data_IF_565720889715
#
_entry.id   IF_565720889715
#
_cell.length_a   1.000
_cell.length_b   1.000
_cell.length_c   1.000
_cell.angle_alpha   90.00
_cell.angle_beta   90.00
_cell.angle_gamma   90.00
#
_symmetry.space_group_name_H-M   'P 1'
#
loop_
_entity.id
_entity.type
_entity.pdbx_description
1 polymer ?
#
# COMPACT_ATOMS: atom_id res chain seq x y z
N UNK A 1 -9.96 14.77 -14.08
CA UNK A 1 -9.05 14.15 -15.06
C UNK A 1 -9.68 12.77 -15.08
N UNK A 2 -10.21 12.38 -16.08
CA UNK A 2 -10.99 11.04 -16.01
C UNK A 2 -9.77 9.62 -17.32
N UNK A 3 -9.18 8.72 -16.15
CA UNK A 3 -8.46 7.86 -16.99
C UNK A 3 -9.65 6.98 -16.81
N UNK A 4 -9.12 6.27 -18.71
CA UNK A 4 -10.02 5.33 -19.12
C UNK A 4 -9.80 4.50 -19.46
N UNK A 5 -8.53 3.62 -18.42
CA UNK A 5 -8.30 2.13 -18.31
C UNK A 5 -8.94 1.85 -17.03
N UNK A 6 -9.14 1.00 -16.80
CA UNK A 6 -9.83 -0.08 -15.67
C UNK A 6 -8.59 -0.09 -14.34
N UNK A 7 -8.67 0.13 -13.27
CA UNK A 7 -7.94 -0.51 -12.16
C UNK A 7 -7.22 0.98 -11.36
N UNK A 8 -7.01 0.29 -9.94
CA UNK A 8 -6.75 1.33 -9.35
C UNK A 8 -4.88 1.60 -9.52
N UNK A 9 -3.97 1.17 -9.97
CA UNK A 9 -2.83 1.53 -10.19
C UNK A 9 -2.58 2.31 -11.68
N UNK A 10 -3.50 2.13 -12.53
CA UNK A 10 -4.27 2.91 -13.67
C UNK A 10 -4.37 4.59 -13.28
N UNK A 11 -5.35 4.50 -12.33
CA UNK A 11 -5.93 5.84 -11.73
C UNK A 11 -4.47 6.38 -10.93
N UNK A 12 -3.98 6.04 -10.12
CA UNK A 12 -2.79 6.25 -9.39
C UNK A 12 -1.73 6.57 -9.88
N UNK A 13 -1.23 5.53 -11.45
CA UNK A 13 0.03 6.37 -12.44
C UNK A 13 -0.55 7.83 -13.22
N UNK A 14 -1.67 7.85 -13.40
CA UNK A 14 -2.24 9.44 -14.04
C UNK A 14 -2.32 10.39 -13.29
N UNK A 15 -3.01 10.14 -11.90
CA UNK A 15 -2.32 10.80 -11.29
C UNK A 15 -1.17 11.49 -10.70
N UNK A 16 -0.07 10.12 -10.49
CA UNK A 16 1.22 10.65 -10.08
C UNK A 16 1.96 11.73 -10.83
N UNK A 17 1.39 11.55 -12.17
CA UNK A 17 2.09 12.27 -13.18
C UNK A 17 1.68 13.25 -13.46
N UNK A 18 0.43 13.40 -13.78
CA UNK A 18 -0.64 14.75 -13.85
C UNK A 18 -0.59 15.86 -12.87
N UNK A 19 -0.67 15.44 -11.61
CA UNK A 19 -0.65 16.28 -10.33
C UNK A 19 0.90 16.77 -9.89
N UNK A 20 0.84 17.62 -9.52
CA UNK A 20 2.05 18.77 -9.34
C UNK A 20 1.57 19.61 -7.48
N UNK A 21 2.01 18.53 -7.01
CA UNK A 21 2.04 18.99 -5.08
C UNK A 21 3.01 18.73 -4.19
N UNK A 22 3.24 19.45 -3.02
CA UNK A 22 4.44 18.76 -2.44
C UNK A 22 3.84 17.67 -1.43
N UNK A 23 2.47 17.78 -1.72
CA UNK A 23 2.55 16.65 -0.41
C UNK A 23 0.96 15.56 -1.03
N UNK A 24 1.13 14.17 -1.08
CA UNK A 24 0.04 13.56 -1.98
C UNK A 24 -0.68 13.19 -0.72
N UNK A 25 -1.76 12.70 -0.95
CA UNK A 25 -2.50 11.56 0.02
C UNK A 25 -3.36 11.00 -0.87
N UNK A 26 -3.12 9.46 -0.55
CA UNK A 26 -4.11 8.57 -1.21
C UNK A 26 -4.98 7.57 -0.38
N UNK A 27 -6.62 7.77 -0.59
CA UNK A 27 -7.18 7.15 0.07
C UNK A 27 -8.15 6.18 -0.78
N UNK A 28 -9.00 5.52 0.03
CA UNK A 28 -9.71 4.62 -0.77
C UNK A 28 -11.35 5.16 -0.33
N UNK A 29 -11.72 5.46 -1.65
CA UNK A 29 -13.60 5.72 -1.82
C UNK A 29 -14.34 4.58 -1.16
N UNK A 30 -14.05 3.83 -0.38
CA UNK A 30 -14.86 2.85 0.10
C UNK A 30 -15.49 3.04 1.68
N UNK A 31 -15.45 4.87 2.52
CA UNK A 31 -15.70 4.91 3.21
C UNK A 31 -15.23 4.66 4.68
N UNK A 32 -13.84 3.70 5.19
CA UNK A 32 -13.64 2.80 5.41
C UNK A 32 -12.49 3.57 6.58
N UNK A 33 -12.00 4.53 5.49
CA UNK A 33 -10.79 5.25 6.56
C UNK A 33 -11.52 7.08 6.56
N UNK A 34 -10.79 7.02 8.43
CA UNK A 34 -11.67 8.35 8.64
C UNK A 34 -11.10 9.66 8.27
N UNK A 35 -11.55 10.59 7.78
CA UNK A 35 -10.68 11.87 6.76
C UNK A 35 -10.00 12.17 8.20
N UNK A 36 -10.54 11.95 8.91
CA UNK A 36 -10.02 13.04 10.17
C UNK A 36 -8.03 12.98 10.56
N UNK A 37 -7.83 11.50 10.19
CA UNK A 37 -6.60 10.92 10.40
C UNK A 37 -6.08 11.79 9.14
N UNK A 38 -6.68 12.33 8.29
CA UNK A 38 -5.72 12.87 7.42
C UNK A 38 -4.59 13.49 7.53
N UNK A 39 -4.71 14.36 8.38
CA UNK A 39 -3.58 15.50 9.52
C UNK A 39 -1.99 14.60 9.66
N UNK A 40 -2.44 13.36 10.48
CA UNK A 40 -1.78 12.93 10.96
C UNK A 40 -0.86 11.64 9.96
N UNK A 41 -0.98 11.05 9.20
CA UNK A 41 -0.53 11.01 8.26
C UNK A 41 0.12 11.81 7.10
N UNK A 42 -0.33 13.15 6.94
CA UNK A 42 0.22 14.00 6.33
C UNK A 42 1.40 15.25 6.92
N UNK A 43 1.10 14.80 8.72
CA UNK A 43 2.41 15.52 9.46
C UNK A 43 3.79 14.81 9.80
N UNK A 44 4.55 13.97 9.30
CA UNK A 44 5.67 12.98 9.41
C UNK A 44 5.90 13.66 7.84
N UNK A 45 5.25 13.64 6.82
CA UNK A 45 5.52 14.12 5.39
C UNK A 45 5.84 15.54 5.71
N UNK A 46 5.27 16.18 6.17
CA UNK A 46 5.29 17.81 6.08
C UNK A 46 6.46 18.18 7.04
N UNK A 47 6.40 17.62 8.41
CA UNK A 47 7.98 17.66 9.33
C UNK A 47 9.39 17.18 8.23
N UNK A 48 9.19 16.98 7.01
CA UNK A 48 10.32 16.30 6.58
C UNK A 48 11.26 14.93 7.62
N UNK A 49 10.22 14.51 8.03
CA UNK A 49 10.63 12.87 9.00
C UNK A 49 10.15 11.62 8.20
N UNK A 50 9.70 11.38 7.00
CA UNK A 50 9.05 10.51 6.18
C UNK A 50 8.37 10.91 4.74
N UNK A 51 9.08 9.97 3.98
CA UNK A 51 8.62 10.50 2.64
C UNK A 51 7.29 9.53 2.40
N UNK A 52 6.94 8.56 2.70
CA UNK A 52 5.81 7.53 3.04
C UNK A 52 5.48 7.45 4.30
N UNK A 53 3.91 7.80 4.41
CA UNK A 53 3.25 7.16 5.39
C UNK A 53 2.30 6.25 5.15
N UNK A 54 2.13 5.49 6.30
CA UNK A 54 0.96 3.66 5.89
C UNK A 54 -0.31 4.20 7.46
N UNK A 55 -1.43 4.38 6.76
CA UNK A 55 -2.01 4.14 8.09
C UNK A 55 -2.57 2.33 8.20
N UNK A 56 -2.11 2.33 9.45
CA UNK A 56 -1.62 1.29 10.19
C UNK A 56 -3.32 0.92 10.67
N UNK A 57 -4.28 0.04 10.35
CA UNK A 57 -5.06 -0.46 10.38
C UNK A 57 -4.90 -1.64 12.25
N UNK A 58 -3.75 -2.21 12.10
CA UNK A 58 -3.47 -3.53 13.10
C UNK A 58 -3.32 -3.41 14.10
N UNK A 59 -2.51 -2.06 14.53
CA UNK A 59 -1.79 -1.46 15.51
C UNK A 59 -2.82 -1.44 16.85
N UNK A 60 -3.96 -1.11 16.58
CA UNK A 60 -4.92 -0.58 17.71
C UNK A 60 -5.67 -1.71 18.10
N UNK A 61 -5.29 -2.78 18.45
CA UNK A 61 -5.80 -4.01 19.22
C UNK A 61 -7.45 -4.43 18.83
N UNK A 62 -8.13 -3.11 18.14
CA UNK A 62 -9.58 -3.45 18.15
C UNK A 62 -10.14 -4.87 17.23
N UNK A 63 -9.04 -5.00 16.14
CA UNK A 63 -9.19 -6.24 15.65
C UNK A 63 -9.24 -7.67 15.82
N UNK A 64 -9.46 -7.59 17.37
CA UNK A 64 -9.72 -9.18 17.74
C UNK A 64 -10.86 -9.55 17.86
N UNK A 65 -12.34 -9.38 17.35
CA UNK A 65 -13.26 -9.92 17.56
C UNK A 65 -13.83 -9.81 16.61
N UNK A 66 -13.93 -9.73 15.14
CA UNK A 66 -14.73 -9.64 14.59
C UNK A 66 -13.90 -9.80 12.79
N UNK A 67 -12.97 -10.83 12.82
CA UNK A 67 -13.00 -11.57 10.90
C UNK A 67 -12.98 -12.40 11.29
N UNK A 68 -13.82 -13.24 11.44
CA UNK A 68 -14.24 -14.09 11.04
C UNK A 68 -14.62 -14.59 9.29
N UNK A 69 -12.84 -14.65 8.57
CA UNK A 69 -12.75 -14.84 7.32
C UNK A 69 -11.41 -15.33 7.61
N UNK A 70 -11.38 -16.59 7.27
CA UNK A 70 -9.67 -17.15 7.62
C UNK A 70 -8.81 -17.04 6.56
N UNK A 71 -8.37 -15.89 5.83
CA UNK A 71 -7.59 -16.08 4.61
C UNK A 71 -6.94 -13.99 4.24
N UNK A 72 -7.96 -13.09 4.92
CA UNK A 72 -7.69 -11.48 4.88
C UNK A 72 -6.36 -11.43 5.71
N UNK A 73 -5.93 -12.50 6.73
CA UNK A 73 -4.98 -12.17 7.36
C UNK A 73 -3.36 -12.77 6.06
N UNK A 74 -3.64 -13.81 6.05
CA UNK A 74 -2.79 -14.83 5.12
C UNK A 74 -1.57 -14.14 4.05
N UNK A 75 -2.68 -13.21 3.71
CA UNK A 75 -1.72 -12.71 2.30
C UNK A 75 -1.03 -11.59 2.80
N UNK A 76 -1.51 -10.36 3.84
CA UNK A 76 -0.63 -9.52 4.23
C UNK A 76 0.35 -9.95 5.07
N UNK A 77 0.55 -11.27 6.06
CA UNK A 77 1.36 -11.77 6.59
C UNK A 77 2.11 -12.26 5.53
N UNK A 78 2.00 -13.01 4.46
CA UNK A 78 2.79 -13.62 3.65
C UNK A 78 3.68 -12.23 2.91
N UNK A 79 2.94 -11.57 2.60
CA UNK A 79 3.66 -10.57 1.82
C UNK A 79 4.65 -9.65 2.79
N UNK A 80 4.10 -9.01 4.13
CA UNK A 80 5.08 -9.03 5.34
C UNK A 80 6.51 -9.62 4.84
N UNK A 81 6.28 -11.23 5.79
CA UNK A 81 7.70 -11.87 5.52
C UNK A 81 8.35 -12.26 4.62
N UNK A 82 7.96 -11.65 2.99
CA UNK A 82 8.39 -11.79 2.12
C UNK A 82 9.61 -10.91 1.82
N UNK A 83 8.82 -9.26 2.31
CA UNK A 83 9.86 -8.23 2.35
C UNK A 83 10.81 -8.56 3.28
N UNK A 84 10.14 -8.40 4.79
CA UNK A 84 11.11 -8.58 5.52
C UNK A 84 12.30 -9.57 5.03
N UNK A 85 12.14 -10.61 4.35
CA UNK A 85 13.43 -11.96 4.04
C UNK A 85 13.72 -11.34 3.29
N UNK A 86 13.48 -10.84 2.10
CA UNK A 86 14.22 -9.66 0.65
C UNK A 86 14.82 -8.71 1.15
N UNK A 87 14.26 -7.72 1.97
CA UNK A 87 14.93 -6.55 2.31
C UNK A 87 15.42 -5.82 4.17
N UNK A 88 14.98 -7.06 4.94
CA UNK A 88 15.34 -6.60 5.97
C UNK A 88 14.37 -5.84 6.88
N UNK A 89 13.61 -5.20 6.44
CA UNK A 89 12.29 -4.51 6.85
C UNK A 89 11.08 -4.94 6.55
N UNK A 90 9.90 -4.81 7.32
CA UNK A 90 8.75 -4.72 6.76
C UNK A 90 7.61 -3.68 7.57
N UNK A 91 6.15 -3.19 6.82
CA UNK A 91 5.22 -2.51 7.38
C UNK A 91 4.40 -3.87 8.09
N UNK A 92 3.71 -3.27 8.97
CA UNK A 92 2.71 -3.94 10.19
C UNK A 92 1.37 -4.10 8.70
N UNK A 93 0.58 -2.91 8.08
CA UNK A 93 0.09 -3.11 6.82
C UNK A 93 0.21 -2.66 5.51
N UNK A 94 0.83 -4.00 4.47
CA UNK A 94 1.45 -3.78 3.65
C UNK A 94 0.03 -2.98 2.36
N UNK A 95 -0.78 -3.29 2.93
CA UNK A 95 -2.34 -3.13 1.23
C UNK A 95 -3.44 -2.65 1.86
N UNK A 96 -2.45 -1.10 3.05
CA UNK A 96 -3.53 -0.56 3.06
C UNK A 96 -3.99 0.52 2.16
N UNK A 97 -5.08 1.37 1.63
CA UNK A 97 -5.48 2.35 0.58
C UNK A 97 -4.94 3.97 1.30
N UNK A 98 -5.08 3.82 2.40
CA UNK A 98 -4.47 5.09 2.90
C UNK A 98 -3.04 5.67 3.31
N UNK A 99 -2.53 6.51 2.76
CA UNK A 99 -1.12 6.43 2.91
C UNK A 99 -0.58 8.60 2.38
N UNK A 100 -0.16 9.06 3.01
CA UNK A 100 0.65 10.49 2.50
C UNK A 100 2.13 9.89 1.88
N UNK A 101 2.73 10.89 0.78
CA UNK A 101 3.71 10.30 0.24
C UNK A 101 4.39 12.11 0.01
N UNK A 102 5.90 12.15 0.23
CA UNK A 102 6.48 12.91 -0.09
C UNK A 102 6.24 13.38 -2.21
N UNK A 103 6.70 14.63 -2.44
CA UNK A 103 6.76 15.14 -3.59
C UNK A 103 7.68 14.03 -4.77
N UNK A 104 9.31 13.97 -3.96
CA UNK A 104 10.30 12.97 -4.80
C UNK A 104 9.70 11.68 -4.59
N UNK A 105 8.96 10.73 -3.79
CA UNK A 105 8.58 10.12 -3.81
C UNK A 105 7.78 9.57 -5.08
N UNK A 106 6.58 10.19 -5.14
CA UNK A 106 5.30 10.41 -6.11
C UNK A 106 6.11 10.47 -7.63
N UNK A 107 7.07 11.33 -7.46
CA UNK A 107 7.69 11.73 -9.09
C UNK A 107 8.82 10.98 -9.82
N UNK A 108 9.33 9.85 -8.52
CA UNK A 108 10.62 8.90 -8.97
C UNK A 108 10.09 7.52 -8.58
N UNK A 109 8.70 7.50 -8.63
CA UNK A 109 8.20 5.66 -8.51
C UNK A 109 7.79 5.59 -9.87
N UNK A 110 7.81 4.75 -10.24
CA UNK A 110 7.77 3.72 -11.55
C UNK A 110 6.37 2.95 -11.06
N UNK A 111 5.37 3.43 -11.39
CA UNK A 111 3.80 3.00 -11.35
C UNK A 111 3.46 2.01 -12.76
N UNK A 112 3.79 0.59 -12.31
CA UNK A 112 3.94 -0.64 -13.42
C UNK A 112 2.45 -0.83 -12.99
N UNK A 113 2.19 -1.38 -12.17
CA UNK A 113 0.99 -2.05 -11.99
C UNK A 113 0.02 -1.68 -12.43
N UNK A 114 -1.83 -2.01 -13.02
CA UNK A 114 -2.92 -1.54 -13.37
C UNK A 114 -3.91 -1.58 -12.42
N UNK A 115 -4.14 -2.68 -11.51
CA UNK A 115 -4.98 -2.89 -10.10
C UNK A 115 -4.66 -2.47 -8.69
N UNK A 116 -4.93 -3.46 -7.91
CA UNK A 116 -4.60 -3.23 -6.50
C UNK A 116 -3.13 -3.84 -6.14
N UNK A 117 -2.31 -3.62 -7.13
CA UNK A 117 -1.01 -4.16 -6.80
C UNK A 117 -0.33 -2.88 -6.64
N UNK A 118 -0.97 -1.99 -6.88
CA UNK A 118 -0.06 -0.55 -6.23
C UNK A 118 0.37 -0.32 -4.97
N UNK A 119 -0.84 -1.29 -3.90
CA UNK A 119 -0.30 -0.98 -2.78
C UNK A 119 1.14 -1.82 -2.09
N UNK A 120 1.21 -2.75 -2.88
CA UNK A 120 1.97 -4.32 -2.48
C UNK A 120 3.73 -3.15 -3.54
N UNK A 121 3.40 -2.35 -4.41
CA UNK A 121 4.59 -1.96 -5.49
C UNK A 121 4.84 -0.35 -4.52
N UNK A 122 4.44 0.02 -4.23
CA UNK A 122 4.25 1.56 -3.44
C UNK A 122 4.94 1.13 -1.77
N UNK A 123 4.85 -0.05 -1.44
CA UNK A 123 5.69 -0.80 -0.52
C UNK A 123 7.13 -1.15 -0.41
N UNK A 124 7.15 -1.91 -1.53
CA UNK A 124 8.19 -2.50 -2.14
C UNK A 124 9.27 -1.40 -2.74
N UNK A 125 9.12 -0.43 -3.34
CA UNK A 125 9.67 0.99 -3.67
C UNK A 125 10.13 1.51 -2.70
N UNK A 126 9.08 1.38 -1.69
CA UNK A 126 9.19 2.14 -0.62
C UNK A 126 10.68 1.75 0.28
N UNK A 127 11.03 0.49 0.61
CA UNK A 127 12.17 -0.47 1.06
C UNK A 127 13.09 -0.88 0.55
N UNK A 128 13.29 -0.97 -0.89
CA UNK A 128 14.23 -1.02 -2.20
C UNK A 128 14.91 -0.09 -2.68
N UNK A 129 14.63 1.23 -2.13
CA UNK A 129 15.35 2.55 -2.03
C UNK A 129 15.63 2.95 -0.96
N UNK A 130 15.18 2.56 0.46
CA UNK A 130 15.40 3.01 1.72
C UNK A 130 15.02 4.69 2.03
N UNK A 131 13.25 4.66 1.47
CA UNK A 131 12.75 5.78 1.76
C UNK A 131 12.72 5.76 3.09
N UNK A 132 12.19 7.00 3.40
CA UNK A 132 12.01 7.21 5.09
C UNK A 132 9.89 6.91 4.75
N UNK A 133 9.75 5.67 6.08
CA UNK A 133 8.40 5.50 6.03
C UNK A 133 7.82 5.41 7.54
N UNK A 134 6.96 6.01 7.93
CA UNK A 134 6.70 5.67 8.82
C UNK A 134 5.01 5.32 9.07
N UNK A 135 4.54 4.45 9.90
CA UNK A 135 3.82 3.78 10.58
C UNK A 135 2.50 4.83 11.49
N UNK A 136 1.54 4.89 10.75
CA UNK A 136 0.85 6.16 11.79
C UNK A 136 -0.77 5.40 11.80
N UNK A 137 -0.81 5.10 13.20
CA UNK A 137 -1.83 4.54 13.59
C UNK A 137 -3.40 4.94 13.43
N UNK A 138 -4.05 4.15 12.82
CA UNK A 138 -5.56 4.72 12.50
C UNK A 138 -7.02 3.97 13.00
N UNK A 139 -7.93 4.80 13.47
CA UNK A 139 -8.56 4.04 13.94
C UNK A 139 -9.81 3.52 12.95
N UNK A 140 -10.19 2.50 12.53
CA UNK A 140 -10.44 1.97 11.63
C UNK A 140 -12.31 2.35 11.49
N UNK A 141 -12.94 2.61 10.86
CA UNK A 141 -15.13 2.12 10.95
C UNK A 141 -15.27 1.53 10.41
N UNK A 142 -15.89 0.62 11.26
CA UNK A 142 -16.63 -0.32 10.35
C UNK A 142 -17.23 -0.09 9.02
N UNK A 143 -17.27 -0.84 8.29
CA UNK A 143 -17.80 -0.95 6.86
C UNK A 143 -19.51 -1.06 7.21
N UNK A 144 -19.96 0.08 5.93
CA UNK A 144 -21.38 -0.02 6.15
C UNK A 144 -22.13 -1.49 5.57
N UNK A 145 -22.57 -2.02 6.47
CA UNK A 145 -23.86 -3.20 5.75
C UNK A 145 -24.13 -3.22 4.38
N UNK A 146 -23.62 -4.37 3.69
CA UNK A 146 -24.14 -4.37 2.24
C UNK A 146 -22.74 -4.41 1.03
N UNK A 147 -22.02 -3.99 1.46
CA UNK A 147 -20.40 -3.82 0.37
C UNK A 147 -19.61 -4.93 0.20
N UNK A 148 -19.83 -5.44 -0.75
CA UNK A 148 -19.05 -6.80 -1.02
C UNK A 148 -17.70 -6.53 -1.26
N UNK A 149 -16.57 -7.12 -0.69
CA UNK A 149 -15.36 -6.76 -0.72
C UNK A 149 -14.96 -7.85 -2.30
N UNK A 150 -14.81 -6.80 -3.22
CA UNK A 150 -14.14 -6.84 -4.74
C UNK A 150 -12.91 -7.86 -4.94
N UNK A 151 -13.04 -7.89 -3.71
CA UNK A 151 -11.35 -9.09 -3.65
C UNK A 151 -11.32 -10.12 -3.96
N UNK A 152 -10.52 -10.80 -5.41
CA UNK A 152 -10.55 -12.28 -5.24
C UNK A 152 -9.27 -12.45 -4.46
N UNK A 153 -9.86 -13.55 -3.26
CA UNK A 153 -8.53 -13.61 -2.06
C UNK A 153 -7.44 -14.60 -2.79
N UNK A 154 -7.82 -15.40 -3.78
CA UNK A 154 -6.78 -16.46 -4.60
C UNK A 154 -6.31 -15.73 -6.01
N UNK A 155 -7.32 -15.30 -6.93
CA UNK A 155 -6.96 -14.48 -8.09
C UNK A 155 -5.68 -13.21 -7.57
N UNK A 156 -6.09 -12.52 -6.79
CA UNK A 156 -5.25 -11.62 -6.31
C UNK A 156 -4.32 -11.89 -5.17
N UNK A 157 -4.07 -12.43 -4.43
CA UNK A 157 -2.89 -13.17 -4.34
C UNK A 157 -1.85 -13.82 -5.18
N UNK A 158 -2.35 -14.63 -6.42
CA UNK A 158 -1.56 -15.03 -7.55
C UNK A 158 -0.81 -14.31 -8.01
N UNK A 159 -1.73 -13.02 -8.27
CA UNK A 159 -1.30 -11.54 -9.10
C UNK A 159 -0.01 -11.11 -8.04
N UNK A 160 -0.30 -11.11 -6.96
CA UNK A 160 0.39 -10.78 -5.61
C UNK A 160 1.82 -11.37 -5.81
N UNK A 161 1.76 -12.43 -5.56
CA UNK A 161 2.52 -13.67 -5.90
C UNK A 161 3.85 -13.56 -6.84
N UNK A 162 3.18 -13.22 -7.95
CA UNK A 162 3.55 -13.16 -9.57
C UNK A 162 4.35 -11.59 -9.49
N UNK A 163 3.19 -10.59 -8.75
CA UNK A 163 4.43 -9.42 -9.07
C UNK A 163 5.41 -9.51 -7.98
N UNK A 164 5.81 -9.89 -6.55
CA UNK A 164 6.69 -10.62 -5.65
C UNK A 164 7.58 -11.45 -6.81
N UNK A 165 7.73 -12.19 -7.56
CA UNK A 165 8.34 -13.00 -8.33
C UNK A 165 9.24 -11.98 -8.80
N UNK A 166 8.29 -11.54 -9.89
CA UNK A 166 9.03 -10.68 -10.93
C UNK A 166 10.05 -9.93 -10.22
N UNK A 167 9.46 -8.91 -9.17
CA UNK A 167 10.25 -8.17 -8.87
C UNK A 167 11.03 -8.91 -8.47
N UNK A 168 11.31 -9.78 -7.55
CA UNK A 168 12.88 -10.94 -7.03
C UNK A 168 14.08 -10.99 -8.04
N UNK A 169 12.91 -11.29 -9.27
CA UNK A 169 13.69 -11.82 -10.21
C UNK A 169 14.52 -10.07 -10.92
N UNK A 170 13.84 -8.87 -11.49
CA UNK A 170 14.04 -7.97 -11.59
C UNK A 170 15.07 -6.76 -10.59
N UNK A 171 15.21 -6.95 -9.46
CA UNK A 171 15.82 -6.81 -8.45
C UNK A 171 17.00 -7.50 -7.72
N UNK A 172 16.84 -8.91 -7.99
CA UNK A 172 17.51 -10.15 -7.16
C UNK A 172 18.44 -10.88 -8.35
N UNK A 173 18.73 -10.61 -9.64
CA UNK A 173 18.79 -12.00 -10.71
C UNK A 173 19.36 -12.88 -10.42
N UNK A 174 20.50 -12.87 -9.79
CA UNK A 174 21.66 -13.50 -9.23
C UNK A 174 21.33 -15.01 -8.26
N UNK A 175 20.42 -13.86 -7.17
CA UNK A 175 19.69 -14.52 -6.17
C UNK A 175 18.54 -15.88 -6.58
N UNK A 176 17.53 -14.82 -7.75
CA UNK A 176 16.39 -15.92 -8.23
C UNK A 176 16.83 -16.52 -9.48
N UNK A 177 17.69 -15.97 -10.56
CA UNK A 177 18.14 -17.22 -11.49
C UNK A 177 19.75 -18.14 -11.07
N UNK A 178 20.18 -17.50 -9.73
CA UNK A 178 21.19 -18.47 -9.19
C UNK A 178 21.20 -20.32 -9.05
#
# INVERSE_FOLDING_TARGET
RRESRQGKGNVTRSMFRDIDADIYLMVDGDDTYPAEAAGDLVAPIAADEADMTVGDRLSNGSYGDENDRPFHGFGNNLVRRLIRLLYGFSFEDVMTGYRAFSRAFVKTMPVMSGGFQIETEMSIWAVDRRWRVADVPIDYRDRPAGSESKLSTFGDGLLVLRAIASLFRDYRPMAFFG
#
